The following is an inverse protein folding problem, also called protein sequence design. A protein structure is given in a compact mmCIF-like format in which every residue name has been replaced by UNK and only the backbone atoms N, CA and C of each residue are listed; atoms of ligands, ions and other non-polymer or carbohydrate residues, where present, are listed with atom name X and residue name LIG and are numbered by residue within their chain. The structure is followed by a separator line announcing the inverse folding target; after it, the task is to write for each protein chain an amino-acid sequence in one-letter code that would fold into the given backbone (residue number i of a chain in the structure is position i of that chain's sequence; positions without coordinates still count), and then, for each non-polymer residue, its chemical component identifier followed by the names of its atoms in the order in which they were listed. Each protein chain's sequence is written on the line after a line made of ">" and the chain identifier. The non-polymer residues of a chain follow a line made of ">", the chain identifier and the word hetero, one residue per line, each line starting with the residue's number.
data_IF_605795207273
#
_entry.id   IF_605795207273
#
_cell.length_a   1.000
_cell.length_b   1.000
_cell.length_c   1.000
_cell.angle_alpha   90.00
_cell.angle_beta   90.00
_cell.angle_gamma   90.00
#
_symmetry.space_group_name_H-M   'P 1'
#
loop_
_entity.id
_entity.type
_entity.pdbx_description
1 polymer ?
#
# COMPACT_ATOMS: atom_id res chain seq x y z
N UNK A 1 -49.41 3.83 -40.35
CA UNK A 1 -48.46 3.30 -38.88
C UNK A 1 -48.29 2.10 -38.40
N UNK A 2 -47.07 1.63 -38.12
CA UNK A 2 -46.88 -0.02 -37.65
C UNK A 2 -45.87 0.41 -36.40
N UNK A 3 -46.77 0.16 -35.45
CA UNK A 3 -45.83 -0.13 -33.86
C UNK A 3 -45.34 -1.75 -33.97
N UNK A 4 -44.35 -2.11 -33.96
CA UNK A 4 -43.36 -3.41 -33.44
C UNK A 4 -42.86 -3.77 -31.83
N UNK A 5 -43.49 -4.39 -31.42
CA UNK A 5 -42.89 -4.89 -29.82
C UNK A 5 -41.64 -5.74 -30.86
N UNK A 6 -40.24 -5.26 -29.96
CA UNK A 6 -39.50 -6.60 -31.10
C UNK A 6 -38.84 -7.52 -29.53
N UNK A 7 -39.08 -6.60 -28.40
CA UNK A 7 -38.79 -7.85 -27.46
C UNK A 7 -39.35 -7.41 -25.94
N UNK A 8 -39.88 -8.44 -25.26
CA UNK A 8 -40.39 -8.01 -23.30
C UNK A 8 -41.06 -8.44 -23.31
N UNK A 9 -42.00 -8.23 -22.32
CA UNK A 9 -43.77 -8.71 -22.02
C UNK A 9 -44.73 -7.21 -22.36
N UNK A 10 -45.93 -7.64 -22.72
CA UNK A 10 -46.96 -6.97 -23.13
C UNK A 10 -47.73 -6.78 -24.39
N UNK A 11 -48.84 -6.33 -24.41
CA UNK A 11 -49.16 -5.91 -25.88
C UNK A 11 -49.46 -4.52 -26.04
N UNK A 12 -49.70 -4.14 -27.47
CA UNK A 12 -49.82 -2.97 -27.56
C UNK A 12 -51.06 -2.42 -28.22
N UNK A 13 -52.02 -1.35 -28.69
CA UNK A 13 -52.88 -1.00 -29.12
C UNK A 13 -52.36 0.72 -30.01
N UNK A 14 -53.59 0.48 -30.97
CA UNK A 14 -53.51 2.01 -31.55
C UNK A 14 -55.14 2.61 -31.31
N UNK A 15 -54.99 3.69 -31.57
CA UNK A 15 -56.11 4.38 -31.45
C UNK A 15 -56.16 6.11 -31.54
N UNK A 16 -57.72 6.71 -31.98
CA UNK A 16 -57.80 7.67 -32.90
C UNK A 16 -57.56 9.13 -31.53
N UNK A 17 -57.81 8.64 -30.24
CA UNK A 17 -57.93 9.54 -29.18
C UNK A 17 -57.26 8.68 -28.22
N UNK A 18 -56.88 9.29 -26.92
CA UNK A 18 -55.87 9.19 -25.47
C UNK A 18 -56.99 7.97 -25.47
N UNK A 19 -56.92 6.67 -24.78
CA UNK A 19 -58.03 6.19 -23.53
C UNK A 19 -58.62 5.18 -24.36
N UNK A 20 -58.67 5.29 -25.63
CA UNK A 20 -59.35 4.32 -26.81
C UNK A 20 -59.05 3.24 -27.26
N UNK A 21 -56.98 3.37 -26.76
CA UNK A 21 -56.49 2.13 -27.62
C UNK A 21 -56.99 0.87 -26.90
N UNK A 22 -57.14 -0.50 -27.13
CA UNK A 22 -57.33 -1.73 -26.34
C UNK A 22 -55.70 -2.35 -26.86
N UNK A 23 -55.92 -3.58 -26.14
CA UNK A 23 -54.76 -4.44 -26.39
C UNK A 23 -55.22 -5.36 -27.72
N UNK A 24 -54.22 -5.59 -28.55
CA UNK A 24 -54.43 -5.73 -30.06
C UNK A 24 -52.96 -7.03 -30.35
N UNK A 25 -52.41 -6.80 -30.05
CA UNK A 25 -50.88 -7.47 -29.72
C UNK A 25 -49.71 -6.78 -29.90
N UNK A 26 -48.65 -8.04 -30.06
CA UNK A 26 -47.22 -7.33 -30.60
C UNK A 26 -47.12 -6.73 -31.29
N UNK A 27 -47.40 -6.63 -32.58
CA UNK A 27 -47.39 -5.53 -34.36
C UNK A 27 -49.09 -5.40 -34.23
N UNK A 28 -48.85 -3.73 -34.26
CA UNK A 28 -50.21 -3.53 -34.51
C UNK A 28 -50.08 -2.03 -35.44
N UNK A 29 -50.91 -2.27 -36.82
CA UNK A 29 -50.79 -1.74 -37.90
C UNK A 29 -52.35 -0.51 -37.75
N UNK A 30 -52.02 0.59 -37.95
CA UNK A 30 -52.63 1.52 -38.22
C UNK A 30 -52.91 1.98 -39.86
N UNK A 31 -53.53 1.75 -40.94
CA UNK A 31 -53.72 2.21 -42.14
C UNK A 31 -54.56 3.13 -42.38
N UNK A 32 -55.13 3.98 -41.03
CA UNK A 32 -55.90 5.49 -41.70
C UNK A 32 -55.30 6.81 -41.53
N UNK A 33 -55.08 7.72 -42.21
CA UNK A 33 -54.29 9.13 -42.32
C UNK A 33 -54.99 9.71 -41.57
N UNK A 34 -54.40 10.04 -39.96
CA UNK A 34 -54.28 10.91 -38.89
C UNK A 34 -53.33 11.69 -38.90
N UNK A 35 -53.77 12.85 -37.74
CA UNK A 35 -52.55 14.03 -37.26
C UNK A 35 -52.11 13.43 -36.16
N UNK A 36 -52.95 12.78 -35.71
CA UNK A 36 -52.48 11.72 -34.49
C UNK A 36 -52.84 10.37 -34.34
N UNK A 37 -51.47 9.96 -33.45
CA UNK A 37 -51.68 8.29 -33.10
C UNK A 37 -51.49 8.22 -32.04
N UNK A 38 -52.36 7.67 -31.27
CA UNK A 38 -52.23 7.28 -29.59
C UNK A 38 -52.03 5.95 -29.39
N UNK A 39 -51.07 5.63 -28.69
CA UNK A 39 -50.29 4.15 -28.82
C UNK A 39 -50.57 3.72 -26.92
N UNK A 40 -51.18 2.66 -26.95
CA UNK A 40 -51.74 2.28 -25.74
C UNK A 40 -50.50 0.86 -25.49
N UNK A 41 -49.88 0.98 -24.41
CA UNK A 41 -49.32 -0.09 -23.98
C UNK A 41 -49.76 -0.96 -22.67
N UNK A 42 -49.73 -2.36 -22.95
CA UNK A 42 -50.33 -3.05 -21.17
C UNK A 42 -49.30 -4.33 -21.00
N UNK A 43 -49.48 -4.78 -19.56
CA UNK A 43 -48.40 -5.55 -19.05
C UNK A 43 -49.36 -6.77 -19.81
N UNK A 44 -48.57 -7.95 -19.88
CA UNK A 44 -49.50 -9.25 -19.61
C UNK A 44 -49.40 -10.04 -18.24
N UNK A 45 -48.89 -9.47 -17.45
CA UNK A 45 -48.76 -10.14 -15.89
C UNK A 45 -47.13 -10.53 -15.97
N UNK A 46 -46.30 -10.39 -16.95
CA UNK A 46 -44.71 -10.27 -16.61
C UNK A 46 -44.12 -9.50 -16.43
N UNK A 47 -43.21 -9.44 -15.49
CA UNK A 47 -41.74 -8.61 -15.78
C UNK A 47 -41.07 -8.43 -16.49
N UNK A 48 -40.55 -7.25 -16.95
CA UNK A 48 -39.17 -7.04 -17.99
C UNK A 48 -39.41 -5.54 -18.55
N UNK A 49 -38.42 -5.63 -19.62
CA UNK A 49 -38.63 -4.76 -20.23
C UNK A 49 -38.94 -4.65 -21.60
N UNK A 50 -39.68 -4.28 -22.20
CA UNK A 50 -40.52 -3.72 -23.36
C UNK A 50 -39.86 -2.82 -24.10
N UNK A 51 -39.73 -3.23 -25.86
CA UNK A 51 -39.24 -2.34 -26.55
C UNK A 51 -40.18 -1.93 -27.90
N UNK A 52 -40.82 -0.67 -27.96
CA UNK A 52 -41.79 -0.40 -28.69
C UNK A 52 -40.75 0.53 -29.79
N UNK A 53 -40.89 0.05 -31.26
CA UNK A 53 -40.40 0.46 -32.58
C UNK A 53 -41.29 1.28 -33.22
N UNK A 54 -41.49 2.08 -33.45
CA UNK A 54 -42.59 3.03 -33.99
C UNK A 54 -42.31 3.27 -35.55
N UNK A 55 -42.98 3.02 -36.35
CA UNK A 55 -42.55 3.09 -38.09
C UNK A 55 -43.51 4.11 -38.75
N UNK A 56 -42.96 4.76 -39.82
CA UNK A 56 -43.86 4.49 -41.01
C UNK A 56 -43.85 4.11 -42.29
N UNK A 57 -44.87 3.11 -42.63
CA UNK A 57 -43.80 2.09 -43.42
C UNK A 57 -43.13 1.26 -43.39
N UNK A 58 -41.46 1.36 -43.88
CA UNK A 58 -40.34 0.82 -43.63
C UNK A 58 -39.62 1.45 -42.67
N UNK A 59 -39.60 2.39 -42.22
CA UNK A 59 -38.94 3.87 -41.91
C UNK A 59 -39.60 3.74 -40.27
N UNK A 60 -37.90 3.63 -39.40
CA UNK A 60 -38.43 3.41 -38.24
C UNK A 60 -38.36 5.09 -37.65
N UNK A 61 -38.97 5.50 -36.86
CA UNK A 61 -39.38 6.98 -36.28
C UNK A 61 -39.03 7.13 -35.09
N UNK A 62 -38.96 6.20 -33.92
CA UNK A 62 -38.89 5.95 -32.90
C UNK A 62 -38.52 4.67 -32.35
N UNK A 63 -37.91 4.70 -30.75
CA UNK A 63 -37.70 3.83 -30.17
C UNK A 63 -38.18 3.68 -28.78
N UNK A 64 -38.88 3.83 -28.33
CA UNK A 64 -39.33 3.74 -26.47
C UNK A 64 -39.13 2.22 -25.86
N UNK A 65 -38.45 2.60 -24.45
CA UNK A 65 -38.55 1.30 -23.73
C UNK A 65 -39.68 1.84 -22.76
N UNK A 66 -40.39 0.75 -22.35
CA UNK A 66 -40.48 0.60 -21.27
C UNK A 66 -40.59 -0.51 -20.42
N UNK A 67 -40.59 -0.51 -18.74
CA UNK A 67 -40.43 -1.50 -17.52
C UNK A 67 -41.33 -1.70 -16.90
N UNK A 68 -42.46 -3.36 -17.51
CA UNK A 68 -42.78 -3.85 -16.66
C UNK A 68 -42.33 -4.30 -15.52
N UNK A 69 -43.35 -3.93 -13.83
CA UNK A 69 -42.72 -4.70 -12.74
C UNK A 69 -43.55 -5.22 -12.05
N UNK A 70 -43.64 -6.10 -11.16
CA UNK A 70 -44.21 -6.58 -10.56
C UNK A 70 -44.43 -6.91 -8.86
N UNK A 71 -44.89 -6.73 -7.72
CA UNK A 71 -44.99 -6.60 -6.03
C UNK A 71 -43.51 -6.83 -5.94
N UNK A 72 -42.96 -6.52 -4.82
CA UNK A 72 -41.51 -5.89 -4.28
C UNK A 72 -41.54 -7.29 -3.92
N UNK A 73 -40.39 -8.25 -4.23
CA UNK A 73 -40.06 -9.41 -3.88
C UNK A 73 -38.37 -9.61 -2.75
N UNK A 74 -37.69 -8.42 -3.29
CA UNK A 74 -36.64 -8.05 -2.51
C UNK A 74 -36.47 -6.58 -2.03
N UNK A 75 -36.01 -6.33 -0.77
CA UNK A 75 -35.26 -4.68 -0.73
C UNK A 75 -33.93 -5.14 -0.30
N UNK A 76 -32.69 -4.19 -1.09
CA UNK A 76 -32.27 -4.25 -0.77
C UNK A 76 -31.22 -2.54 -0.41
N UNK A 77 -30.81 -2.28 0.61
CA UNK A 77 -30.06 -1.19 1.20
C UNK A 77 -28.57 -0.96 1.22
N UNK A 78 -28.21 0.02 0.81
CA UNK A 78 -26.81 0.24 0.89
C UNK A 78 -26.22 1.60 1.29
N UNK A 79 -25.18 2.00 1.89
CA UNK A 79 -25.06 2.83 3.12
C UNK A 79 -24.52 3.56 2.05
N UNK A 80 -24.19 5.31 2.02
CA UNK A 80 -23.47 5.93 1.34
C UNK A 80 -22.65 6.34 2.33
N UNK A 81 -22.46 6.66 3.79
CA UNK A 81 -21.89 7.07 4.67
C UNK A 81 -22.30 6.12 6.12
N UNK A 82 -21.68 5.40 6.39
CA UNK A 82 -21.77 4.53 7.88
C UNK A 82 -21.36 5.42 9.19
N UNK A 83 -21.11 6.54 8.84
CA UNK A 83 -20.85 7.89 9.75
C UNK A 83 -21.55 9.06 9.48
N UNK A 84 -22.75 9.58 10.54
CA UNK A 84 -23.96 10.71 10.00
C UNK A 84 -23.44 11.52 11.62
N UNK A 85 -23.85 12.82 11.35
CA UNK A 85 -23.62 13.46 12.51
C UNK A 85 -25.37 13.84 12.92
N UNK A 86 -24.55 14.14 14.29
CA UNK A 86 -25.81 13.88 15.37
C UNK A 86 -26.68 15.32 15.34
N UNK A 87 -27.84 15.40 15.99
CA UNK A 87 -28.73 16.70 16.27
C UNK A 87 -29.04 17.28 14.30
N UNK A 88 -29.11 16.45 14.03
CA UNK A 88 -29.81 16.52 12.51
C UNK A 88 -30.17 16.18 11.28
N UNK A 89 -31.02 16.24 10.41
CA UNK A 89 -31.08 15.66 9.25
C UNK A 89 -29.66 14.82 8.10
N UNK A 90 -29.43 14.25 8.58
CA UNK A 90 -28.64 14.07 7.62
C UNK A 90 -29.00 13.27 6.18
N UNK A 91 -28.89 13.84 4.86
CA UNK A 91 -29.79 13.55 3.86
C UNK A 91 -28.69 12.71 2.96
N UNK A 92 -30.03 11.54 1.88
CA UNK A 92 -28.95 10.78 1.02
C UNK A 92 -28.25 9.63 2.24
N UNK A 93 -28.13 9.28 3.23
CA UNK A 93 -27.25 8.57 3.85
C UNK A 93 -27.19 7.17 3.52
N UNK A 94 -28.27 6.62 3.22
CA UNK A 94 -28.44 5.12 2.32
C UNK A 94 -29.56 5.02 1.42
N UNK A 95 -29.13 4.29 0.11
CA UNK A 95 -30.03 4.12 -0.80
C UNK A 95 -30.58 2.78 -0.68
N UNK A 96 -31.96 2.70 -1.07
CA UNK A 96 -32.42 1.87 -1.00
C UNK A 96 -32.81 0.91 -2.46
N UNK A 97 -33.19 0.15 -3.01
CA UNK A 97 -33.72 -0.48 -4.10
C UNK A 97 -34.58 -1.70 -4.20
N UNK A 98 -35.61 -1.62 -4.35
CA UNK A 98 -36.30 -2.58 -4.46
C UNK A 98 -36.63 -3.49 -5.77
N UNK A 99 -36.97 -4.64 -5.59
CA UNK A 99 -36.55 -5.57 -6.85
C UNK A 99 -38.03 -6.53 -6.76
N UNK A 100 -38.93 -6.50 -7.83
CA UNK A 100 -39.76 -7.81 -8.10
C UNK A 100 -38.93 -9.21 -8.22
N UNK A 101 -40.18 -10.44 -8.35
CA UNK A 101 -39.56 -11.71 -7.95
C UNK A 101 -38.33 -12.18 -9.64
N UNK A 102 -38.63 -11.37 -10.83
CA UNK A 102 -37.99 -11.44 -12.03
C UNK A 102 -36.45 -10.72 -12.14
N UNK A 103 -36.33 -9.45 -10.06
CA UNK A 103 -35.25 -9.28 -10.38
C UNK A 103 -35.31 -7.46 -11.26
N UNK A 104 -36.19 -7.16 -11.85
CA UNK A 104 -36.61 -5.97 -11.97
C UNK A 104 -36.86 -4.79 -11.35
N UNK A 105 -36.04 -3.87 -11.13
CA UNK A 105 -35.95 -2.53 -10.48
C UNK A 105 -37.45 -1.67 -10.28
N UNK A 106 -37.93 -2.11 -9.06
CA UNK A 106 -39.36 -1.03 -9.27
C UNK A 106 -39.28 0.54 -9.33
N UNK A 107 -39.57 1.14 -9.71
CA UNK A 107 -38.88 2.78 -9.87
C UNK A 107 -39.92 3.79 -9.14
N UNK A 108 -41.14 3.19 -8.75
CA UNK A 108 -41.78 3.68 -7.84
C UNK A 108 -42.90 2.94 -6.80
N UNK A 109 -43.20 3.97 -6.13
CA UNK A 109 -43.66 3.21 -5.04
C UNK A 109 -42.90 3.36 -3.62
N UNK A 110 -43.74 3.19 -2.65
CA UNK A 110 -43.00 3.54 -1.30
C UNK A 110 -42.39 1.86 -0.45
N UNK A 111 -41.17 2.17 -0.05
CA UNK A 111 -40.84 1.12 1.17
C UNK A 111 -40.55 1.77 2.49
N UNK A 112 -40.98 1.60 3.72
CA UNK A 112 -40.70 1.90 5.09
C UNK A 112 -39.41 1.32 5.67
N UNK A 113 -38.41 2.13 6.41
CA UNK A 113 -37.43 1.87 7.14
C UNK A 113 -37.97 2.16 8.86
N UNK A 114 -37.00 1.85 9.48
CA UNK A 114 -36.97 1.60 11.26
C UNK A 114 -35.47 1.49 11.79
N UNK A 115 -35.44 2.23 12.68
CA UNK A 115 -34.29 2.26 13.52
C UNK A 115 -33.80 1.46 14.97
N UNK A 116 -33.41 0.61 15.18
CA UNK A 116 -32.94 -0.01 16.35
C UNK A 116 -33.05 0.85 17.26
N UNK A 117 -32.90 1.94 17.51
CA UNK A 117 -32.73 2.71 19.11
C UNK A 117 -33.00 4.02 18.30
N UNK A 118 -34.07 4.39 18.94
CA UNK A 118 -34.93 5.42 18.38
C UNK A 118 -34.70 6.71 19.10
N UNK A 119 -33.65 6.72 20.34
CA UNK A 119 -33.19 7.93 20.68
C UNK A 119 -31.79 8.33 19.83
N UNK A 120 -31.15 7.76 19.27
CA UNK A 120 -30.24 7.63 18.39
C UNK A 120 -30.51 8.30 16.85
N UNK A 121 -31.23 7.21 16.18
CA UNK A 121 -31.71 7.60 15.24
C UNK A 121 -33.07 7.92 15.29
N UNK A 122 -34.03 9.00 15.22
CA UNK A 122 -35.41 9.09 15.35
C UNK A 122 -36.30 8.70 14.12
N UNK A 123 -36.16 7.72 13.40
CA UNK A 123 -37.15 6.88 12.34
C UNK A 123 -37.74 5.33 12.97
N UNK A 124 -39.15 5.52 12.77
CA UNK A 124 -39.73 4.53 13.11
C UNK A 124 -40.92 4.34 11.70
N UNK A 125 -41.14 3.43 10.73
CA UNK A 125 -41.63 2.93 9.68
C UNK A 125 -41.64 4.34 9.14
N UNK A 126 -40.32 5.32 8.55
CA UNK A 126 -40.60 6.04 8.04
C UNK A 126 -40.27 5.82 6.49
N UNK A 127 -41.06 6.63 5.47
CA UNK A 127 -41.56 6.17 3.87
C UNK A 127 -40.50 6.84 3.43
N UNK A 128 -39.71 5.90 2.38
CA UNK A 128 -39.01 6.50 1.13
C UNK A 128 -39.64 6.25 0.15
N UNK A 129 -39.67 7.24 -0.75
CA UNK A 129 -40.42 6.69 -2.33
C UNK A 129 -38.85 6.59 -2.93
N UNK A 130 -39.14 5.35 -3.73
CA UNK A 130 -38.55 4.54 -4.27
C UNK A 130 -37.72 5.40 -5.58
N UNK A 131 -38.84 6.15 -6.20
CA UNK A 131 -38.44 7.31 -6.99
C UNK A 131 -37.57 7.92 -6.68
N UNK A 132 -37.19 8.63 -5.88
CA UNK A 132 -36.00 8.91 -5.29
C UNK A 132 -34.79 8.09 -4.71
N UNK A 133 -34.99 7.30 -4.34
CA UNK A 133 -34.09 5.88 -3.61
C UNK A 133 -33.19 6.28 -3.28
N UNK A 134 -33.02 7.40 -2.14
CA UNK A 134 -32.36 7.99 -1.32
C UNK A 134 -33.11 8.21 0.16
N UNK A 135 -32.18 7.95 1.57
CA UNK A 135 -33.51 7.89 2.63
C UNK A 135 -32.40 9.10 3.57
N UNK A 136 -33.48 9.93 4.51
CA UNK A 136 -32.38 11.17 4.95
C UNK A 136 -33.29 10.12 6.28
N UNK A 137 -31.99 10.68 7.40
CA UNK A 137 -32.10 10.55 8.77
C UNK A 137 -31.77 11.17 9.70
N UNK A 138 -33.08 11.26 10.41
CA UNK A 138 -32.93 11.91 11.38
C UNK A 138 -32.50 11.90 12.70
N UNK A 139 -31.22 12.17 13.04
CA UNK A 139 -30.08 11.55 14.32
C UNK A 139 -30.27 12.88 15.53
N UNK A 140 -30.55 12.25 16.96
CA UNK A 140 -30.53 13.07 17.90
C UNK A 140 -29.59 12.81 18.72
N UNK A 141 -28.58 11.84 19.18
CA UNK A 141 -27.32 11.62 19.96
C UNK A 141 -26.75 10.71 19.51
N UNK A 142 -25.40 10.70 19.70
CA UNK A 142 -24.21 9.87 19.42
C UNK A 142 -24.39 8.35 19.54
N UNK A 143 -24.36 7.50 18.88
CA UNK A 143 -24.35 6.43 19.16
C UNK A 143 -24.24 5.40 17.80
N UNK A 144 -24.72 4.21 18.18
CA UNK A 144 -25.19 3.59 16.88
C UNK A 144 -26.67 2.86 16.95
N UNK A 145 -26.76 2.31 15.63
CA UNK A 145 -28.17 2.14 14.95
C UNK A 145 -28.48 1.20 13.95
N UNK A 146 -29.17 0.13 14.04
CA UNK A 146 -29.11 -0.77 12.98
C UNK A 146 -30.62 -0.18 12.35
N UNK A 147 -30.65 -0.22 11.00
CA UNK A 147 -31.80 0.19 9.90
C UNK A 147 -31.85 -0.79 8.88
N UNK A 148 -33.57 -1.10 9.23
CA UNK A 148 -33.86 -2.19 8.28
C UNK A 148 -34.98 -1.28 7.63
N UNK A 149 -35.33 -1.73 6.32
CA UNK A 149 -36.45 -1.54 5.40
C UNK A 149 -37.09 -2.64 5.17
N UNK A 150 -38.82 -2.28 5.22
CA UNK A 150 -39.69 -3.48 5.29
C UNK A 150 -40.85 -2.57 3.97
N UNK A 151 -41.37 -3.85 3.66
CA UNK A 151 -42.82 -3.58 2.10
C UNK A 151 -44.06 -2.94 3.03
N UNK A 152 -44.07 -3.20 4.72
CA UNK A 152 -45.18 -2.37 5.04
C UNK A 152 -44.77 -0.90 5.93
N UNK A 153 -45.86 -0.30 6.59
CA UNK A 153 -45.49 0.47 7.72
C UNK A 153 -45.76 0.52 9.01
N UNK A 154 -46.04 -0.98 9.15
CA UNK A 154 -46.23 -1.60 10.31
C UNK A 154 -45.41 -2.74 10.71
N UNK A 155 -45.33 -2.77 11.77
CA UNK A 155 -44.44 -4.50 11.95
C UNK A 155 -45.24 -5.75 11.90
N UNK A 156 -46.56 -5.47 12.06
CA UNK A 156 -47.44 -6.27 11.99
C UNK A 156 -48.36 -6.69 10.40
N UNK A 157 -47.59 -5.92 9.63
CA UNK A 157 -47.56 -5.74 8.17
C UNK A 157 -46.61 -6.25 7.38
N UNK A 158 -45.46 -6.09 7.79
CA UNK A 158 -44.59 -6.30 7.29
C UNK A 158 -44.33 -7.80 6.87
N UNK A 159 -44.29 -8.42 5.65
CA UNK A 159 -43.76 -9.55 4.92
C UNK A 159 -42.38 -9.56 4.58
N UNK A 160 -41.50 -8.99 4.06
CA UNK A 160 -40.51 -8.50 3.62
C UNK A 160 -39.81 -7.60 4.35
N UNK A 161 -38.50 -7.86 4.30
CA UNK A 161 -37.11 -7.03 5.14
C UNK A 161 -36.04 -6.77 4.48
N UNK A 162 -35.06 -5.84 3.93
CA UNK A 162 -34.24 -5.84 3.94
C UNK A 162 -32.82 -6.59 4.62
N UNK A 163 -31.55 -6.36 3.95
CA UNK A 163 -30.88 -6.69 5.07
C UNK A 163 -30.82 -5.45 6.03
N UNK A 164 -29.28 -5.21 7.03
CA UNK A 164 -29.27 -4.75 7.86
C UNK A 164 -28.68 -3.93 7.55
N UNK A 165 -28.82 -2.36 7.89
CA UNK A 165 -27.73 -1.12 7.69
C UNK A 165 -27.49 -0.48 9.04
N UNK A 166 -25.57 -1.35 9.04
CA UNK A 166 -25.25 -0.34 10.80
C UNK A 166 -24.75 0.96 10.29
N UNK A 167 -25.22 1.59 10.80
CA UNK A 167 -25.39 3.43 11.23
C UNK A 167 -24.63 3.85 12.39
N UNK A 168 -23.75 4.69 12.27
CA UNK A 168 -22.96 5.19 13.13
C UNK A 168 -23.39 7.19 13.68
N UNK A 169 -24.12 7.03 14.89
CA UNK A 169 -23.99 8.91 14.77
C UNK A 169 -22.64 9.11 15.77
N UNK A 170 -22.11 10.29 14.87
CA UNK A 170 -20.63 10.79 15.59
C UNK A 170 -21.43 11.99 16.97
N UNK A 171 -20.60 11.91 17.80
CA UNK A 171 -20.85 13.07 18.41
C UNK A 171 -19.60 14.09 18.46
N UNK A 172 -19.85 15.50 19.10
CA UNK A 172 -19.18 16.29 18.93
C UNK A 172 -17.49 16.08 18.49
N UNK A 173 -16.75 16.71 17.79
CA UNK A 173 -15.67 16.70 17.99
C UNK A 173 -14.73 17.26 19.17
N UNK A 174 -13.96 16.73 19.47
CA UNK A 174 -13.01 16.79 21.12
C UNK A 174 -11.78 16.47 21.06
N UNK A 175 -10.35 15.45 19.75
CA UNK A 175 -9.37 15.96 19.54
C UNK A 175 -8.77 16.19 18.36
N UNK A 176 -8.00 16.36 17.85
CA UNK A 176 -7.44 16.47 16.77
C UNK A 176 -5.84 15.85 16.81
N UNK A 177 -4.95 15.45 16.01
CA UNK A 177 -3.98 14.69 15.53
C UNK A 177 -3.33 15.20 14.02
N UNK A 178 -2.39 15.18 14.30
CA UNK A 178 -1.42 15.89 12.82
C UNK A 178 -0.42 14.73 12.87
N UNK A 179 -0.27 14.05 11.78
CA UNK A 179 0.71 13.25 11.31
C UNK A 179 1.08 13.34 9.65
N UNK A 180 2.23 13.05 9.33
CA UNK A 180 2.78 12.43 8.27
C UNK A 180 2.74 10.88 7.59
N UNK A 181 2.58 10.73 6.86
CA UNK A 181 2.75 9.87 6.01
C UNK A 181 3.68 8.38 6.24
N UNK A 182 4.70 9.37 6.74
CA UNK A 182 5.88 8.17 6.46
C UNK A 182 6.79 9.27 7.90
N UNK A 183 8.18 8.54 8.36
CA UNK A 183 8.83 9.20 9.36
C UNK A 183 10.41 9.59 8.79
N UNK A 184 10.76 9.20 7.42
CA UNK A 184 11.62 10.02 6.98
C UNK A 184 11.43 10.30 5.20
N UNK A 185 11.79 11.23 4.98
CA UNK A 185 11.48 11.67 3.23
C UNK A 185 12.62 11.69 2.80
N UNK A 186 12.85 12.09 1.29
CA UNK A 186 13.91 12.32 0.67
C UNK A 186 14.02 13.88 0.19
N UNK A 187 14.89 14.80 -0.32
CA UNK A 187 14.49 16.25 -0.44
C UNK A 187 13.60 16.21 -1.53
N UNK A 188 12.77 17.35 -1.46
CA UNK A 188 11.72 17.85 -2.43
C UNK A 188 10.73 16.34 -2.75
N UNK A 189 10.76 15.80 -1.32
CA UNK A 189 9.58 14.48 -2.09
C UNK A 189 8.36 14.93 -1.33
N UNK A 190 7.43 13.96 -1.71
CA UNK A 190 5.60 14.15 -2.09
C UNK A 190 5.47 13.95 -0.29
N UNK A 191 4.67 14.72 0.29
CA UNK A 191 4.21 14.10 1.84
C UNK A 191 2.82 14.09 1.84
N UNK A 192 2.50 13.34 2.40
CA UNK A 192 0.93 13.59 2.36
C UNK A 192 0.88 13.83 4.37
N UNK A 193 0.04 14.73 4.68
CA UNK A 193 0.10 14.82 6.37
C UNK A 193 -1.57 15.01 6.15
N UNK A 194 -1.53 14.16 7.48
CA UNK A 194 -3.29 13.81 8.14
C UNK A 194 -3.70 14.35 9.33
N UNK A 195 -4.85 15.28 9.32
CA UNK A 195 -5.61 15.73 10.12
C UNK A 195 -6.61 14.77 11.11
N UNK A 196 -6.70 13.92 11.70
CA UNK A 196 -6.70 13.70 12.17
C UNK A 196 -8.29 14.08 13.35
N UNK A 197 -9.21 13.73 13.46
CA UNK A 197 -10.57 14.63 14.30
C UNK A 197 -11.09 13.46 15.22
N UNK A 198 -11.56 13.03 16.36
CA UNK A 198 -12.18 12.48 17.03
C UNK A 198 -13.13 12.95 18.36
N UNK A 199 -14.11 12.64 18.18
CA UNK A 199 -14.80 12.50 19.31
C UNK A 199 -13.90 12.44 20.40
N UNK A 200 -15.30 12.65 21.86
CA UNK A 200 -14.69 12.27 23.19
C UNK A 200 -14.59 10.62 23.90
N UNK A 201 -15.23 10.06 22.67
CA UNK A 201 -14.47 8.44 22.89
C UNK A 201 -13.62 8.26 22.14
N UNK A 202 -12.81 8.91 21.44
CA UNK A 202 -11.40 8.79 20.40
C UNK A 202 -12.16 7.97 19.27
N UNK A 203 -13.20 8.42 18.59
CA UNK A 203 -13.91 7.44 17.33
C UNK A 203 -13.81 8.82 16.34
N UNK A 204 -13.78 8.36 15.24
CA UNK A 204 -13.83 9.18 14.15
C UNK A 204 -15.26 10.23 13.90
N UNK A 205 -14.99 11.41 13.48
CA UNK A 205 -16.21 12.38 13.40
C UNK A 205 -16.42 12.17 12.00
N UNK A 206 -18.01 12.54 11.67
CA UNK A 206 -18.53 12.73 10.12
C UNK A 206 -17.87 13.78 9.58
N UNK A 207 -17.97 13.51 8.25
CA UNK A 207 -17.76 14.19 6.84
C UNK A 207 -17.81 16.11 7.33
N UNK A 208 -18.98 15.95 8.19
CA UNK A 208 -18.66 17.74 8.47
C UNK A 208 -17.81 18.56 8.79
N UNK A 209 -17.67 19.25 8.00
CA UNK A 209 -16.71 20.59 8.15
C UNK A 209 -16.82 20.86 9.42
N UNK A 210 -15.69 20.88 10.36
CA UNK A 210 -15.55 21.09 11.74
C UNK A 210 -14.93 22.91 11.64
N UNK A 211 -15.36 24.05 11.15
CA UNK A 211 -14.71 25.06 11.43
C UNK A 211 -14.03 25.79 12.22
N UNK A 212 -14.07 25.18 13.14
CA UNK A 212 -12.92 25.85 14.22
C UNK A 212 -12.31 24.96 15.34
N UNK A 213 -11.61 23.82 14.11
CA UNK A 213 -11.10 22.46 14.74
C UNK A 213 -9.80 23.25 14.72
N UNK A 214 -9.24 23.91 14.50
CA UNK A 214 -8.07 24.94 14.59
C UNK A 214 -7.90 25.98 15.13
N UNK A 215 -6.80 26.85 15.22
CA UNK A 215 -6.99 28.80 15.66
C UNK A 215 -6.98 28.90 13.69
N UNK A 216 -7.32 30.45 13.55
CA UNK A 216 -6.94 30.88 12.14
C UNK A 216 -5.59 30.40 11.77
N UNK A 217 -4.70 30.30 12.47
CA UNK A 217 -3.19 30.13 11.65
C UNK A 217 -3.41 28.89 11.02
N UNK A 218 -4.13 27.96 11.58
CA UNK A 218 -3.96 26.40 11.03
C UNK A 218 -2.53 26.03 11.50
N UNK A 219 -2.22 25.18 10.88
CA UNK A 219 -1.01 23.91 10.89
C UNK A 219 0.39 24.75 10.39
N UNK A 220 1.64 25.20 11.00
CA UNK A 220 2.66 25.84 10.95
C UNK A 220 3.70 25.16 11.04
N UNK A 221 4.28 24.60 9.81
CA UNK A 221 5.71 24.08 9.97
C UNK A 221 6.97 25.06 10.52
N UNK A 222 7.88 24.49 10.93
CA UNK A 222 9.05 24.98 11.35
C UNK A 222 9.70 25.61 10.52
N UNK A 223 9.59 24.76 9.37
CA UNK A 223 10.62 24.71 7.98
C UNK A 223 9.20 25.19 7.03
N UNK A 224 9.42 25.91 5.76
CA UNK A 224 8.91 26.07 4.35
C UNK A 224 8.56 24.77 3.68
N UNK A 225 6.77 24.57 4.05
CA UNK A 225 6.77 23.51 2.84
C UNK A 225 5.94 24.02 1.77
N UNK A 226 5.79 23.39 0.97
CA UNK A 226 4.86 24.13 -0.64
C UNK A 226 4.03 22.71 -0.79
N UNK A 227 2.80 23.24 -1.39
CA UNK A 227 2.40 22.24 -1.88
C UNK A 227 0.36 23.12 -1.53
N UNK A 228 -0.34 21.66 -0.59
CA UNK A 228 -1.83 22.58 -0.24
C UNK A 228 -1.26 24.03 1.04
N UNK A 229 -2.50 24.58 1.11
CA UNK A 229 -2.02 25.76 1.82
C UNK A 229 -2.83 25.20 3.46
N UNK A 230 -2.24 24.94 4.23
CA UNK A 230 -2.06 24.47 5.80
C UNK A 230 -2.88 25.48 6.37
N UNK A 231 -2.90 26.87 6.27
CA UNK A 231 -3.31 27.65 7.43
C UNK A 231 -4.82 27.79 7.30
N UNK A 232 -5.45 28.07 8.52
CA UNK A 232 -7.18 28.07 8.63
C UNK A 232 -7.44 27.66 9.14
N UNK A 233 -8.77 27.64 10.07
CA UNK A 233 -9.68 27.25 11.47
C UNK A 233 -10.48 25.64 10.67
N UNK A 234 -10.58 25.62 9.56
CA UNK A 234 -11.35 24.74 9.22
C UNK A 234 -10.86 23.62 8.94
N UNK A 235 -11.16 22.29 9.42
CA UNK A 235 -10.72 20.65 8.92
C UNK A 235 -12.06 20.14 7.96
N UNK A 236 -12.07 19.55 6.90
CA UNK A 236 -13.26 18.36 6.54
C UNK A 236 -12.99 17.32 6.53
N UNK A 237 -12.96 16.59 7.49
CA UNK A 237 -12.91 15.12 7.21
C UNK A 237 -13.25 14.87 6.21
N UNK A 238 -12.60 13.55 5.40
CA UNK A 238 -13.27 12.85 4.51
C UNK A 238 -14.38 11.52 5.37
N UNK A 239 -15.16 10.98 4.08
CA UNK A 239 -15.92 10.24 4.98
C UNK A 239 -16.05 9.28 5.52
N UNK A 240 -16.53 9.43 6.11
CA UNK A 240 -16.39 7.83 7.40
C UNK A 240 -15.13 8.12 8.47
N UNK A 241 -13.89 8.16 8.21
CA UNK A 241 -12.57 8.32 8.24
C UNK A 241 -12.28 9.10 9.80
N UNK A 242 -13.06 10.65 9.61
CA UNK A 242 -12.82 11.59 10.60
C UNK A 242 -11.59 12.15 10.05
N UNK A 243 -10.89 12.07 8.91
CA UNK A 243 -9.49 12.64 8.66
C UNK A 243 -9.68 13.66 7.45
N UNK A 244 -8.79 14.50 7.37
CA UNK A 244 -8.46 15.71 6.29
C UNK A 244 -7.31 15.35 6.02
N UNK A 245 -6.90 15.19 4.71
CA UNK A 245 -5.46 14.91 4.09
C UNK A 245 -4.90 16.43 3.13
N UNK A 246 -3.83 16.90 2.99
CA UNK A 246 -2.96 17.55 2.48
C UNK A 246 -1.55 17.16 2.33
N UNK A 247 -1.76 17.36 0.57
CA UNK A 247 -0.27 17.56 0.07
C UNK A 247 0.62 18.47 -0.03
N UNK A 248 1.50 18.40 0.43
CA UNK A 248 3.32 18.81 0.86
C UNK A 248 4.08 18.58 -0.01
N UNK A 249 5.35 19.47 -0.07
CA UNK A 249 6.52 18.56 -0.18
C UNK A 249 7.60 19.28 0.54
N UNK A 250 8.59 18.59 0.72
CA UNK A 250 9.88 18.44 1.58
C UNK A 250 10.41 19.59 1.21
N UNK A 251 11.37 20.17 2.09
CA UNK A 251 12.46 21.26 1.64
C UNK A 251 13.20 20.98 1.06
N UNK A 252 14.09 21.26 0.15
CA UNK A 252 15.54 20.57 -1.06
C UNK A 252 16.55 20.96 -0.22
N UNK A 253 16.56 20.51 1.18
CA UNK A 253 17.57 20.24 1.92
C UNK A 253 17.23 19.69 3.26
N UNK A 254 18.32 18.96 3.72
CA UNK A 254 18.17 18.42 5.03
C UNK A 254 17.23 19.06 5.91
N UNK A 255 16.65 18.70 6.84
CA UNK A 255 16.20 19.37 8.06
C UNK A 255 14.93 18.38 8.82
N UNK A 256 15.22 18.47 10.32
CA UNK A 256 13.50 17.75 10.75
C UNK A 256 12.82 18.81 10.89
N UNK A 257 11.66 17.75 10.21
CA UNK A 257 10.60 18.77 10.01
C UNK A 257 9.01 18.34 11.18
N UNK A 258 8.77 19.31 11.79
CA UNK A 258 7.69 19.27 12.81
C UNK A 258 6.35 20.47 12.28
N UNK A 259 5.18 20.14 11.99
CA UNK A 259 3.67 20.69 12.24
C UNK A 259 3.55 20.66 13.43
N UNK A 260 3.01 22.17 13.75
CA UNK A 260 2.21 22.42 15.33
C UNK A 260 0.99 23.25 14.69
N UNK A 261 0.09 23.20 15.26
CA UNK A 261 -1.59 23.99 15.45
C UNK A 261 -1.65 24.40 16.50
N UNK A 262 -2.80 25.13 17.31
CA UNK A 262 -3.24 25.42 18.02
C UNK A 262 -4.92 25.05 17.97
N UNK A 263 -5.25 23.87 18.56
CA UNK A 263 -6.99 23.30 19.22
C UNK A 263 -7.77 24.75 18.88
N UNK A 264 -8.61 24.77 18.05
CA UNK A 264 -9.40 25.77 18.41
C UNK A 264 -11.13 25.12 19.24
N UNK A 265 -11.85 26.59 19.07
CA UNK A 265 -13.09 26.12 19.61
C UNK A 265 -14.48 25.24 19.28
N UNK A 266 -14.03 24.75 18.64
CA UNK A 266 -14.97 23.18 17.99
C UNK A 266 -14.22 21.99 18.26
N UNK A 267 -13.37 22.13 18.77
CA UNK A 267 -12.60 20.64 19.50
C UNK A 267 -13.14 21.08 21.23
N UNK A 268 -13.91 20.24 21.29
CA UNK A 268 -14.29 19.83 22.94
C UNK A 268 -13.09 19.81 24.08
N UNK A 269 -12.21 18.91 23.90
CA UNK A 269 -11.01 18.75 24.64
C UNK A 269 -9.51 19.34 24.11
N UNK A 270 -9.21 19.88 22.80
CA UNK A 270 -7.92 19.73 22.12
C UNK A 270 -7.99 22.04 22.72
N UNK A 271 -9.29 22.30 22.88
CA UNK A 271 -9.20 24.02 22.38
C UNK A 271 -8.27 24.36 23.23
N UNK A 272 -7.15 25.19 22.71
CA UNK A 272 -6.33 26.02 22.99
C UNK A 272 -4.95 25.26 23.29
N UNK A 273 -5.09 24.33 23.09
CA UNK A 273 -4.04 23.18 23.14
C UNK A 273 -3.10 23.30 22.22
N UNK A 274 -1.67 23.39 22.32
CA UNK A 274 -0.74 23.10 21.02
C UNK A 274 -1.11 21.44 20.70
N UNK A 275 -1.38 21.43 19.53
CA UNK A 275 -1.12 19.59 18.86
C UNK A 275 -0.09 19.98 17.80
N UNK A 276 1.10 19.00 18.42
CA UNK A 276 2.55 18.89 17.62
C UNK A 276 2.13 17.20 16.75
N UNK A 277 2.95 17.00 15.55
CA UNK A 277 2.74 16.19 14.94
C UNK A 277 4.05 15.67 15.45
N UNK A 278 4.07 13.88 14.75
CA UNK A 278 5.74 13.73 15.19
C UNK A 278 6.97 13.95 14.27
N UNK A 279 8.20 14.08 14.69
CA UNK A 279 9.02 14.84 14.07
C UNK A 279 9.56 14.26 12.44
N UNK A 280 9.33 13.99 11.41
CA UNK A 280 10.09 13.57 10.30
C UNK A 280 11.09 13.87 9.76
N UNK A 281 12.10 12.95 9.62
CA UNK A 281 13.80 13.45 9.05
C UNK A 281 13.40 13.91 7.14
N UNK A 282 14.00 14.78 7.01
CA UNK A 282 14.58 14.99 5.42
C UNK A 282 16.02 14.72 5.15
N UNK A 283 16.34 13.64 4.33
CA UNK A 283 17.65 13.58 4.03
C UNK A 283 17.94 13.13 2.33
N UNK A 284 19.02 14.08 2.51
CA UNK A 284 19.53 12.90 1.31
C UNK A 284 20.51 11.93 0.83
N UNK A 285 19.18 10.75 0.74
CA UNK A 285 19.85 8.85 1.03
C UNK A 285 20.91 9.22 -0.34
N UNK A 286 20.89 10.01 -1.25
CA UNK A 286 22.07 9.65 -2.02
C UNK A 286 23.51 10.16 -1.35
N UNK A 287 23.36 10.90 -1.01
CA UNK A 287 24.61 11.40 -0.31
C UNK A 287 25.16 10.74 0.50
N UNK A 288 24.21 10.75 1.53
CA UNK A 288 24.30 9.59 2.83
C UNK A 288 25.10 8.36 2.38
N UNK A 289 24.35 7.48 1.29
CA UNK A 289 24.92 6.26 0.23
C UNK A 289 26.13 6.41 0.01
N UNK A 290 26.75 7.72 -0.61
CA UNK A 290 28.02 7.78 -0.94
C UNK A 290 28.99 7.92 0.13
N UNK A 291 28.33 8.95 0.48
CA UNK A 291 29.15 8.95 1.98
C UNK A 291 29.60 7.80 3.20
N UNK A 292 28.90 6.32 2.77
CA UNK A 292 28.88 5.50 3.48
C UNK A 292 30.02 4.53 2.69
N UNK A 293 29.92 4.60 1.36
CA UNK A 293 30.15 3.91 0.35
C UNK A 293 32.15 4.46 0.57
N UNK A 294 32.46 5.67 0.31
CA UNK A 294 33.52 6.29 1.25
C UNK A 294 34.28 6.07 1.91
N UNK A 295 33.54 5.92 3.31
CA UNK A 295 33.72 5.40 4.09
C UNK A 295 34.14 3.98 4.04
N UNK A 296 33.81 3.23 3.83
CA UNK A 296 33.99 1.67 3.74
C UNK A 296 35.48 1.64 2.51
N UNK A 297 35.23 2.07 1.16
CA UNK A 297 36.44 2.42 0.37
C UNK A 297 37.78 2.71 1.11
N UNK A 298 37.17 3.47 2.12
CA UNK A 298 38.88 3.90 3.13
C UNK A 298 39.44 2.95 3.89
N UNK A 299 38.50 2.22 4.89
CA UNK A 299 38.50 0.89 5.23
C UNK A 299 39.53 0.14 4.65
N UNK A 300 38.88 -0.54 3.13
CA UNK A 300 39.50 -1.15 2.46
C UNK A 300 40.46 -1.06 2.31
N UNK A 301 40.98 -0.18 1.65
CA UNK A 301 42.48 0.78 1.26
C UNK A 301 43.34 0.63 2.86
N UNK A 302 42.51 0.70 4.35
CA UNK A 302 43.87 0.52 5.03
C UNK A 302 44.26 -0.62 5.25
N UNK A 303 43.16 -1.77 5.29
CA UNK A 303 43.33 -3.70 5.25
C UNK A 303 44.16 -3.69 4.01
N UNK A 304 44.57 -2.99 3.06
CA UNK A 304 45.15 -3.27 2.16
C UNK A 304 46.30 -3.07 2.50
N UNK A 305 46.63 -1.61 2.66
CA UNK A 305 47.84 -1.44 3.31
C UNK A 305 48.58 -1.86 4.08
N UNK A 306 47.78 -2.64 5.05
CA UNK A 306 48.40 -4.17 6.18
C UNK A 306 48.81 -4.80 5.60
N UNK A 307 48.01 -5.67 4.97
CA UNK A 307 48.75 -6.79 4.24
C UNK A 307 49.78 -6.40 3.28
N UNK A 308 49.82 -5.15 2.96
CA UNK A 308 51.01 -5.35 1.84
C UNK A 308 52.28 -4.98 3.01
N UNK A 309 51.99 -4.30 4.05
CA UNK A 309 53.51 -4.28 4.74
C UNK A 309 53.68 -5.31 5.68
N UNK A 310 52.38 -6.51 6.25
CA UNK A 310 52.71 -7.78 6.34
C UNK A 310 53.34 -8.77 5.76
N UNK A 311 52.94 -8.51 3.89
CA UNK A 311 53.88 -9.14 2.88
C UNK A 311 55.34 -8.99 2.83
N UNK A 312 55.66 -7.98 2.92
CA UNK A 312 57.03 -6.97 2.65
C UNK A 312 57.68 -7.44 4.10
N UNK A 313 57.48 -7.57 5.17
CA UNK A 313 57.81 -8.52 6.40
C UNK A 313 58.27 -9.82 6.15
N UNK A 314 57.39 -10.24 5.87
CA UNK A 314 57.29 -12.17 5.18
C UNK A 314 58.69 -12.21 4.13
N UNK A 315 58.67 -11.19 3.50
CA UNK A 315 59.63 -11.32 2.09
C UNK A 315 61.12 -10.84 3.26
N UNK A 316 60.58 -10.28 3.91
CA UNK A 316 62.60 -9.98 4.21
C UNK A 316 63.28 -11.17 5.38
N UNK A 317 62.05 -11.96 5.73
CA UNK A 317 62.41 -12.79 6.94
C UNK A 317 62.43 -14.04 5.73
N UNK A 318 62.07 -13.81 4.50
CA UNK A 318 62.58 -15.32 3.80
C UNK A 318 63.72 -15.15 3.06
N UNK A 319 64.02 -13.45 3.38
CA UNK A 319 65.46 -12.99 2.24
C UNK A 319 66.79 -13.46 3.45
N UNK A 320 66.54 -13.16 5.00
CA UNK A 320 67.20 -13.37 6.12
C UNK A 320 67.49 -14.96 5.92
N UNK A 321 66.14 -15.76 5.99
CA UNK A 321 66.48 -17.09 6.29
C UNK A 321 67.26 -18.59 4.95
N UNK A 322 67.19 -17.14 4.04
CA UNK A 322 67.48 -17.81 2.97
C UNK A 322 69.50 -17.16 2.35
N UNK A 323 69.67 -16.41 3.39
CA UNK A 323 71.38 -16.16 3.43
C UNK A 323 71.62 -16.91 4.64
N UNK A 324 70.93 -17.29 5.94
CA UNK A 324 71.61 -18.10 6.70
C UNK A 324 72.02 -19.42 6.14
N UNK A 325 71.12 -19.72 5.41
CA UNK A 325 70.95 -21.29 4.45
C UNK A 325 72.56 -21.35 3.52
N UNK A 326 72.92 -19.79 2.84
CA UNK A 326 73.78 -19.68 1.96
C UNK A 326 74.73 -20.38 3.20
N UNK A 327 75.00 -19.35 3.78
CA UNK A 327 76.06 -19.37 5.41
C UNK A 327 76.90 -20.88 5.57
N UNK A 328 75.23 -21.75 5.63
CA UNK A 328 75.47 -23.01 6.43
C UNK A 328 76.30 -23.82 5.32
N UNK A 329 75.83 -23.75 4.15
CA UNK A 329 75.82 -24.36 2.85
C UNK A 329 77.67 -24.11 2.75
N UNK A 330 78.14 -22.30 2.99
CA UNK A 330 79.50 -22.68 2.63
C UNK A 330 80.38 -23.15 3.59
N UNK A 331 80.18 -22.76 4.90
CA UNK A 331 80.65 -23.91 6.04
C UNK A 331 80.76 -25.47 6.02
N UNK A 332 79.53 -26.20 5.42
CA UNK A 332 80.01 -27.14 4.89
C UNK A 332 80.54 -27.71 3.47
N UNK A 333 80.86 -26.41 3.10
CA UNK A 333 81.71 -26.78 1.41
C UNK A 333 82.96 -26.75 2.33
N UNK A 334 83.39 -26.14 3.00
CA UNK A 334 84.94 -25.75 3.86
C UNK A 334 85.11 -27.13 4.94
N UNK A 335 84.52 -27.24 5.16
CA UNK A 335 84.14 -28.58 6.11
C UNK A 335 84.78 -29.75 5.28
N UNK A 336 84.06 -30.21 4.18
CA UNK A 336 84.21 -31.05 2.94
C UNK A 336 85.83 -30.89 2.41
N UNK A 337 85.84 -29.37 2.03
CA UNK A 337 87.41 -29.31 1.44
C UNK A 337 88.70 -29.57 2.44
N UNK A 338 88.12 -29.06 3.78
CA UNK A 338 89.65 -29.75 4.98
C UNK A 338 89.46 -30.98 4.87
N UNK A 339 88.32 -31.84 5.29
CA UNK A 339 88.67 -33.12 5.19
C UNK A 339 89.14 -33.81 3.90
N UNK A 340 89.02 -33.20 2.41
CA UNK A 340 89.78 -33.82 1.93
C UNK A 340 90.76 -34.10 1.96
N UNK A 341 91.68 -32.49 2.63
CA UNK A 341 93.04 -32.38 2.52
C UNK A 341 93.56 -33.15 3.45
N UNK A 342 92.84 -33.37 5.03
CA UNK A 342 93.30 -34.47 5.86
C UNK A 342 93.32 -35.00 5.01
N UNK A 343 92.58 -36.00 4.37
CA UNK A 343 92.43 -37.48 4.13
C UNK A 343 93.53 -37.51 2.47
N UNK A 344 93.89 -36.49 2.30
CA UNK A 344 95.01 -36.41 1.12
C UNK A 344 96.37 -36.52 1.88
N UNK A 345 96.36 -35.76 3.11
CA UNK A 345 97.34 -35.79 3.86
C UNK A 345 97.90 -37.22 4.41
N UNK A 346 96.15 -38.42 4.75
CA UNK A 346 96.80 -39.29 5.76
C UNK A 346 97.11 -40.03 4.60
N UNK A 347 96.28 -40.50 3.67
CA UNK A 347 96.90 -41.21 2.22
C UNK A 347 99.00 -40.81 2.06
N UNK A 348 99.18 -39.95 1.92
CA UNK A 348 100.44 -39.45 1.73
C UNK A 348 100.92 -39.92 2.88
N UNK A 349 100.91 -40.22 4.25
CA UNK A 349 101.61 -40.23 4.68
C UNK A 349 101.84 -42.13 5.28
N UNK A 350 100.21 -42.72 4.69
CA UNK A 350 100.65 -44.43 4.58
C UNK A 350 101.51 -44.85 3.62
N UNK A 351 101.27 -44.29 2.61
CA UNK A 351 102.24 -44.31 1.44
C UNK A 351 104.00 -44.33 1.51
N UNK A 352 104.07 -43.19 2.49
CA UNK A 352 105.44 -43.15 3.01
C UNK A 352 105.74 -44.11 4.00
N UNK A 353 104.90 -44.69 4.65
CA UNK A 353 105.38 -45.87 5.66
C UNK A 353 105.53 -47.27 5.02
N UNK A 354 104.77 -47.13 3.62
CA UNK A 354 104.77 -48.29 2.78
C UNK A 354 105.91 -47.83 2.17
N UNK A 355 106.17 -47.09 1.37
CA UNK A 355 107.87 -47.24 0.83
C UNK A 355 109.03 -47.41 2.14
N UNK A 356 108.90 -46.73 3.45
CA UNK A 356 109.79 -47.14 4.29
C UNK A 356 109.58 -48.49 4.90
N UNK A 357 108.70 -49.37 4.81
CA UNK A 357 108.20 -50.98 5.26
C UNK A 357 109.19 -51.52 3.96
N UNK A 358 108.51 -51.18 1.94
CA UNK A 358 109.36 -51.53 1.94
C UNK A 358 110.96 -51.89 1.54
N UNK A 359 111.46 -50.55 1.68
CA UNK A 359 113.18 -50.32 2.11
C UNK A 359 113.31 -51.28 3.06
N UNK A 360 112.55 -51.59 4.25
CA UNK A 360 113.46 -52.58 5.39
C UNK A 360 113.01 -54.10 4.85
N UNK A 361 111.99 -54.26 4.01
CA UNK A 361 112.13 -55.76 3.45
C UNK A 361 113.03 -56.00 2.40
N UNK A 362 113.18 -54.79 1.66
CA UNK A 362 114.66 -54.83 0.81
C UNK A 362 115.91 -55.17 1.68
N UNK A 363 116.40 -54.25 2.03
CA UNK A 363 117.01 -54.94 3.59
C UNK A 363 117.34 -56.07 4.22
N UNK A 364 116.02 -56.45 4.64
CA UNK A 364 115.45 -57.96 5.24
C UNK A 364 116.45 -59.08 4.39
N UNK A 365 115.80 -58.66 3.03
CA UNK A 365 116.15 -59.48 1.88
C UNK A 365 117.62 -59.62 1.15
N UNK A 366 118.37 -58.32 1.33
CA UNK A 366 119.26 -58.25 1.01
C UNK A 366 120.62 -59.15 2.10
N UNK A 367 119.67 -58.89 3.61
CA UNK A 367 120.81 -59.39 4.94
C UNK A 367 120.41 -61.04 4.73
N UNK A 368 119.18 -61.48 4.19
CA UNK A 368 119.18 -63.23 3.74
C UNK A 368 119.53 -63.69 2.90
N UNK A 369 119.83 -63.08 1.78
CA UNK A 369 120.77 -63.57 0.60
C UNK A 369 122.11 -63.33 1.10
N UNK A 370 122.94 -62.18 2.00
CA UNK A 370 123.83 -62.55 2.46
C UNK A 370 124.30 -63.81 3.49
N UNK A 371 123.50 -64.15 4.42
CA UNK A 371 123.04 -65.51 5.61
C UNK A 371 122.68 -66.32 4.68
N UNK A 372 122.31 -66.20 3.42
CA UNK A 372 122.77 -67.85 2.79
C UNK A 372 123.59 -68.00 1.96
N UNK A 373 124.40 -66.67 1.61
CA UNK A 373 125.96 -66.77 0.74
C UNK A 373 126.64 -67.09 1.71
N UNK A 374 126.62 -67.61 3.05
CA UNK A 374 127.53 -67.74 3.92
C UNK A 374 127.21 -69.34 4.78
N UNK A 375 126.65 -70.11 3.98
CA UNK A 375 126.07 -71.38 3.86
C UNK A 375 126.89 -72.08 3.11
#
# INVERSE_FOLDING_TARGET
>A
MCIRDSSGPGSLGIAASAGAAVPAGRDVTDATTRTAHYVGIWGDGTSGTTVVNIYTGTTLLSTESFVFYGDIASITATKVSGLVHAGVTNTAAITVVAKDSNQVTIPVGNVYFTSSVLTVINNSYSTVDLAVGTVSLVTLAAGTANITFSDANTAAGTTLTSNVVAMRVAAAPATATIAFDKSAYALGEKATVTVSIRDAAGLPVDKTAVATALTAAGMVSNFALTGDVLTGASVTPSLDSGDATYTVYMPSYAADITLTATGGAGLATDAGLTITSPTVSVSDTAADAASAAAAEATDNAIAAYEAAVEATSAAEDAGAAALAAQESADAALEAVTTLGTDVAAAIQKISDQITAINVVLVKLGTTLARLAAKK
#
